data_IF_698421252515
#
_entry.id   IF_698421252515
#
_cell.length_a   1.000
_cell.length_b   1.000
_cell.length_c   1.000
_cell.angle_alpha   90.00
_cell.angle_beta   90.00
_cell.angle_gamma   90.00
#
_symmetry.space_group_name_H-M   'P 1'
#
loop_
_entity.id
_entity.type
_entity.pdbx_description
1 polymer ?
#
# COMPACT_ATOMS: atom_id res chain seq x y z
N UNK A 1 2.37 -14.60 -21.70
CA UNK A 1 2.79 -15.88 -21.74
C UNK A 1 2.94 -16.66 -22.64
N UNK A 2 1.50 -17.03 -23.36
CA UNK A 2 2.12 -17.60 -24.87
C UNK A 2 2.91 -17.66 -25.78
N UNK A 3 2.83 -16.23 -26.10
CA UNK A 3 3.93 -15.28 -27.13
C UNK A 3 5.55 -15.52 -26.08
N UNK A 4 5.53 -16.21 -25.25
CA UNK A 4 7.05 -16.07 -24.43
C UNK A 4 7.25 -17.69 -24.40
N UNK A 5 6.66 -18.83 -24.86
CA UNK A 5 6.08 -20.36 -24.42
C UNK A 5 6.50 -20.87 -23.51
N UNK A 6 6.18 -19.82 -22.66
CA UNK A 6 5.85 -20.75 -20.71
C UNK A 6 4.76 -21.24 -20.81
N UNK A 7 3.32 -21.33 -21.77
CA UNK A 7 2.83 -22.55 -21.36
C UNK A 7 2.18 -22.35 -23.17
N UNK A 8 1.63 -23.86 -23.38
CA UNK A 8 0.93 -24.00 -24.70
C UNK A 8 -0.72 -23.53 -24.98
N UNK A 9 -1.13 -23.79 -26.09
CA UNK A 9 -2.56 -23.10 -26.32
C UNK A 9 -3.47 -24.54 -25.37
N UNK A 10 -3.17 -25.56 -25.42
CA UNK A 10 -3.42 -27.18 -25.02
C UNK A 10 -3.58 -26.25 -22.81
N UNK A 11 -2.79 -26.26 -22.73
CA UNK A 11 -2.55 -25.91 -20.94
C UNK A 11 -3.40 -25.05 -20.56
N UNK A 12 -3.56 -23.57 -21.42
CA UNK A 12 -3.90 -22.35 -21.24
C UNK A 12 -5.45 -22.75 -21.19
N UNK A 13 -6.61 -23.73 -22.49
CA UNK A 13 -7.48 -23.99 -22.65
C UNK A 13 -8.09 -24.96 -20.97
N UNK A 14 -6.93 -25.89 -20.48
CA UNK A 14 -7.17 -26.35 -19.32
C UNK A 14 -7.44 -25.72 -18.15
N UNK A 15 -6.28 -25.08 -17.62
CA UNK A 15 -6.40 -24.16 -17.01
C UNK A 15 -7.42 -23.19 -16.89
N UNK A 16 -8.01 -22.57 -17.84
CA UNK A 16 -9.10 -21.42 -17.89
C UNK A 16 -10.71 -22.72 -18.06
N UNK A 17 -10.68 -23.51 -18.27
CA UNK A 17 -11.58 -24.51 -18.08
C UNK A 17 -11.63 -25.27 -16.21
N UNK A 18 -10.46 -25.56 -15.54
CA UNK A 18 -10.60 -25.98 -14.32
C UNK A 18 -10.75 -24.28 -13.41
N UNK A 19 -10.67 -23.06 -13.87
CA UNK A 19 -10.62 -21.96 -13.38
C UNK A 19 -11.81 -21.69 -12.89
N UNK A 20 -12.41 -21.31 -14.04
CA UNK A 20 -14.20 -21.89 -14.42
C UNK A 20 -15.16 -23.28 -13.28
N UNK A 21 -14.52 -23.82 -13.50
CA UNK A 21 -15.03 -24.99 -12.30
C UNK A 21 -14.85 -24.64 -11.16
N UNK A 22 -13.81 -24.48 -10.77
CA UNK A 22 -13.59 -23.81 -9.37
C UNK A 22 -13.59 -22.32 -8.74
N UNK A 23 -13.95 -21.72 -9.51
CA UNK A 23 -14.01 -20.16 -9.19
C UNK A 23 -13.29 -19.89 -9.15
N UNK A 24 -11.66 -19.95 -9.25
CA UNK A 24 -10.34 -19.51 -8.66
C UNK A 24 -9.82 -18.91 -10.02
N UNK A 25 -8.90 -18.01 -9.77
CA UNK A 25 -8.49 -16.76 -10.48
C UNK A 25 -7.29 -17.72 -11.94
N UNK A 26 -7.73 -17.73 -13.06
CA UNK A 26 -6.68 -18.44 -13.50
C UNK A 26 -5.16 -18.57 -13.32
N UNK A 27 -4.96 -17.43 -13.05
CA UNK A 27 -3.28 -17.33 -12.34
C UNK A 27 -3.03 -18.67 -11.24
N UNK A 28 -3.79 -18.25 -10.14
CA UNK A 28 -4.05 -19.34 -9.36
C UNK A 28 -3.86 -20.50 -9.51
N UNK A 29 -4.96 -20.67 -10.26
CA UNK A 29 -4.84 -22.26 -11.34
C UNK A 29 -3.67 -22.39 -12.02
N UNK A 30 -3.00 -21.61 -13.06
CA UNK A 30 -1.77 -22.08 -13.17
C UNK A 30 -0.84 -22.16 -12.68
N UNK A 31 -0.51 -21.96 -11.59
CA UNK A 31 0.51 -22.15 -10.39
C UNK A 31 0.00 -23.51 -9.38
N UNK A 32 -1.13 -23.42 -9.52
CA UNK A 32 -1.17 -25.18 -8.64
C UNK A 32 -1.20 -25.99 -9.43
N UNK A 33 -1.99 -26.28 -10.81
CA UNK A 33 -1.46 -27.60 -12.02
C UNK A 33 0.45 -27.49 -12.18
N UNK A 34 0.74 -26.39 -11.56
CA UNK A 34 2.91 -26.52 -12.32
C UNK A 34 2.70 -25.84 -13.74
N UNK A 35 1.86 -25.53 -14.22
CA UNK A 35 2.01 -25.48 -15.49
C UNK A 35 3.03 -23.95 -15.82
N UNK A 36 3.17 -23.04 -14.50
CA UNK A 36 3.84 -21.52 -14.73
C UNK A 36 4.32 -21.58 -13.17
N UNK A 37 5.13 -21.21 -13.17
CA UNK A 37 5.88 -20.62 -11.52
C UNK A 37 5.45 -19.60 -11.03
N UNK A 38 5.45 -18.89 -9.52
CA UNK A 38 4.98 -17.56 -9.08
C UNK A 38 6.11 -16.17 -10.18
N UNK A 39 7.38 -17.05 -10.55
CA UNK A 39 8.16 -15.94 -11.08
C UNK A 39 8.02 -15.48 -12.30
N UNK A 40 7.35 -16.55 -13.06
CA UNK A 40 7.22 -16.32 -14.42
C UNK A 40 6.09 -15.63 -14.38
N UNK A 41 4.88 -15.60 -13.73
CA UNK A 41 3.41 -14.93 -13.74
C UNK A 41 3.81 -13.56 -13.18
N UNK A 42 4.95 -13.64 -12.15
CA UNK A 42 4.77 -11.91 -11.74
C UNK A 42 5.96 -11.24 -12.75
N UNK A 43 7.34 -11.97 -13.64
CA UNK A 43 7.76 -11.34 -14.68
C UNK A 43 6.57 -11.00 -16.02
N UNK A 44 5.70 -11.70 -16.18
CA UNK A 44 4.76 -11.59 -17.20
C UNK A 44 3.83 -10.06 -16.76
N UNK A 45 3.57 -10.31 -15.39
CA UNK A 45 2.59 -9.07 -15.18
C UNK A 45 3.79 -7.76 -15.39
N UNK A 46 5.37 -7.80 -14.85
CA UNK A 46 5.85 -6.92 -15.39
C UNK A 46 6.16 -6.26 -16.41
N UNK A 47 5.86 -7.46 -17.10
CA UNK A 47 6.01 -7.13 -18.83
C UNK A 47 5.13 -6.13 -19.46
N UNK A 48 3.65 -6.54 -18.89
CA UNK A 48 2.46 -5.71 -19.35
C UNK A 48 2.12 -4.72 -18.54
N UNK A 49 2.62 -4.11 -17.85
CA UNK A 49 2.57 -3.05 -17.04
C UNK A 49 3.88 -2.18 -17.11
N UNK A 50 4.74 -2.50 -17.21
CA UNK A 50 6.08 -1.92 -17.52
C UNK A 50 7.03 -1.17 -16.48
N UNK A 51 6.92 -2.35 -15.47
CA UNK A 51 7.78 -2.35 -13.96
C UNK A 51 8.78 -3.80 -13.92
N UNK A 52 9.23 -3.16 -13.24
CA UNK A 52 10.67 -4.51 -12.71
C UNK A 52 9.48 -5.27 -11.80
N UNK A 53 10.63 -6.55 -12.19
CA UNK A 53 10.33 -7.70 -10.88
C UNK A 53 11.30 -7.73 -9.94
N UNK A 54 11.05 -8.05 -8.55
CA UNK A 54 12.26 -8.01 -8.38
C UNK A 54 12.12 -9.16 -7.12
N UNK A 55 13.79 -10.28 -7.34
CA UNK A 55 13.87 -11.43 -6.32
C UNK A 55 14.06 -10.97 -4.93
N UNK A 56 14.17 -11.92 -4.23
CA UNK A 56 14.52 -11.72 -2.44
C UNK A 56 15.88 -11.74 -2.34
N UNK A 57 16.49 -11.67 -3.35
CA UNK A 57 18.38 -10.89 -3.84
C UNK A 57 18.16 -9.63 -3.25
N UNK A 58 17.25 -9.08 -4.19
CA UNK A 58 17.50 -7.29 -4.53
C UNK A 58 16.73 -6.83 -3.23
N UNK A 59 16.23 -7.43 -2.14
CA UNK A 59 14.78 -6.53 -1.80
C UNK A 59 16.04 -6.62 -0.24
N UNK A 60 15.87 -5.60 0.62
CA UNK A 60 16.54 -5.08 1.74
C UNK A 60 15.98 -5.99 2.95
N UNK A 61 16.77 -6.25 3.85
CA UNK A 61 16.80 -7.37 5.04
C UNK A 61 15.79 -6.35 6.14
N UNK A 62 15.82 -4.85 6.02
CA UNK A 62 15.13 -4.03 7.03
C UNK A 62 14.58 -2.99 6.23
N UNK A 63 13.45 -2.82 6.56
CA UNK A 63 13.01 -1.59 5.33
C UNK A 63 12.09 -0.78 6.61
N UNK A 64 12.76 0.47 7.40
CA UNK A 64 12.35 1.25 8.04
C UNK A 64 11.30 2.36 7.38
N UNK A 65 10.61 2.23 6.56
CA UNK A 65 9.74 3.14 5.58
C UNK A 65 8.41 3.60 6.47
N UNK A 66 8.52 4.18 7.77
CA UNK A 66 7.81 4.41 8.29
C UNK A 66 5.89 4.68 7.93
N UNK A 67 5.47 3.39 7.33
CA UNK A 67 4.12 3.40 6.74
C UNK A 67 3.33 2.48 7.55
N UNK A 68 1.85 2.93 7.59
CA UNK A 68 1.05 2.06 8.43
C UNK A 68 0.56 0.54 7.91
N UNK A 69 0.87 0.07 8.51
CA UNK A 69 0.53 -1.90 8.60
C UNK A 69 -0.81 -1.63 7.91
N UNK A 70 -1.80 -1.21 8.34
CA UNK A 70 -3.31 -1.33 7.94
C UNK A 70 -3.29 -0.88 6.72
N UNK A 71 -2.83 0.08 5.90
CA UNK A 71 -3.05 0.78 4.82
C UNK A 71 -1.68 -0.17 4.10
N UNK A 72 -0.90 -0.70 4.09
CA UNK A 72 0.32 -1.79 3.20
C UNK A 72 -0.92 -3.04 3.14
N UNK A 73 -1.29 -3.58 3.98
CA UNK A 73 -2.58 -4.55 4.30
C UNK A 73 -3.32 -4.56 3.38
N UNK A 74 -4.22 -3.89 3.47
CA UNK A 74 -5.46 -3.20 2.43
C UNK A 74 -5.13 -3.37 1.50
N UNK A 75 -3.93 -2.93 1.29
CA UNK A 75 -3.75 -2.45 -0.20
C UNK A 75 -2.80 -4.00 -1.33
N UNK A 76 -2.53 -4.50 0.05
CA UNK A 76 -1.80 -5.51 -0.09
C UNK A 76 -0.57 -5.38 -1.09
N UNK A 77 0.44 -4.20 -0.20
CA UNK A 77 1.70 -3.86 -0.89
C UNK A 77 2.85 -3.80 -0.12
N UNK A 78 4.13 -4.09 -0.14
CA UNK A 78 5.09 -4.00 0.60
C UNK A 78 6.16 -3.36 0.27
N UNK A 79 6.46 -2.50 1.50
CA UNK A 79 7.95 -1.72 1.64
C UNK A 79 8.65 -2.79 1.30
N UNK A 80 9.83 -2.81 0.44
CA UNK A 80 10.74 -3.28 -0.23
C UNK A 80 12.16 -2.66 -0.16
N UNK A 81 12.66 -1.62 -0.01
CA UNK A 81 13.51 -1.09 -0.02
C UNK A 81 13.09 0.78 0.28
N UNK A 82 14.05 0.94 1.52
CA UNK A 82 14.08 2.56 1.74
C UNK A 82 14.88 3.15 1.60
N UNK A 83 15.15 4.07 1.05
CA UNK A 83 16.61 5.70 1.12
C UNK A 83 15.98 6.78 1.45
N UNK A 84 16.32 6.96 2.91
CA UNK A 84 15.83 8.25 3.32
C UNK A 84 16.73 9.62 2.94
N UNK A 85 18.04 9.23 2.21
CA UNK A 85 18.92 10.33 1.17
C UNK A 85 18.23 10.53 0.05
N UNK A 86 18.29 9.56 -0.30
CA UNK A 86 17.90 9.75 -1.75
C UNK A 86 16.25 10.02 -1.73
N UNK A 87 15.28 10.00 -1.07
CA UNK A 87 13.74 9.98 -0.86
C UNK A 87 13.20 9.71 -1.56
N UNK A 88 13.65 8.16 -1.40
CA UNK A 88 12.94 6.38 -2.23
C UNK A 88 12.57 5.83 -1.51
N UNK A 89 11.39 5.20 -1.79
CA UNK A 89 10.59 4.14 -1.40
C UNK A 89 10.11 3.38 -2.64
N UNK A 90 10.53 1.57 -2.43
CA UNK A 90 10.27 0.54 -3.35
C UNK A 90 9.17 0.07 -3.30
N UNK A 91 8.17 -0.37 -3.45
CA UNK A 91 6.62 -0.71 -3.03
C UNK A 91 6.50 -1.84 -4.00
N UNK A 92 6.55 -3.26 -3.57
CA UNK A 92 6.63 -4.88 -4.20
C UNK A 92 4.57 -4.44 -4.06
N UNK A 93 4.55 -5.14 -5.23
CA UNK A 93 2.60 -5.84 -5.75
C UNK A 93 3.17 -6.86 -6.11
N UNK A 94 1.60 -8.13 -6.02
CA UNK A 94 1.34 -9.30 -6.54
C UNK A 94 0.70 -8.83 -7.81
N UNK A 95 -0.40 -8.51 -7.75
CA UNK A 95 -1.75 -8.60 -8.88
C UNK A 95 -1.45 -7.24 -10.05
N UNK A 96 -1.73 -6.06 -9.46
CA UNK A 96 -1.50 -4.50 -10.08
C UNK A 96 -1.05 -3.71 -9.23
N UNK A 97 -0.50 -3.02 -9.41
CA UNK A 97 -0.12 -1.77 -8.84
C UNK A 97 -1.18 -0.59 -8.52
N UNK A 98 -1.25 -0.35 -7.35
CA UNK A 98 -2.15 0.61 -7.10
C UNK A 98 -1.33 2.00 -6.96
N UNK A 99 -1.94 2.90 -8.06
CA UNK A 99 -1.54 4.13 -8.09
C UNK A 99 -2.03 5.44 -7.13
N UNK A 100 -3.14 5.06 -6.80
CA UNK A 100 -3.63 5.58 -5.61
C UNK A 100 -2.57 5.60 -4.55
N UNK A 101 -2.21 4.60 -4.21
CA UNK A 101 -1.35 4.56 -2.65
C UNK A 101 -0.13 4.70 -3.00
N UNK A 102 0.49 4.61 -4.18
CA UNK A 102 1.91 5.55 -4.37
C UNK A 102 1.75 6.87 -4.72
N UNK A 103 0.88 7.59 -4.61
CA UNK A 103 0.78 9.02 -4.62
C UNK A 103 0.30 9.42 -3.38
N UNK A 104 -0.77 8.44 -2.68
CA UNK A 104 -0.95 8.86 -0.78
C UNK A 104 0.61 8.80 -0.50
N UNK A 105 1.48 7.89 -0.58
CA UNK A 105 2.95 7.69 0.09
C UNK A 105 3.86 8.61 0.11
N UNK A 106 3.79 9.44 -1.60
CA UNK A 106 4.73 10.50 -1.97
C UNK A 106 4.38 11.87 -1.21
N UNK A 107 2.64 11.74 -0.88
CA UNK A 107 1.85 12.85 -0.81
C UNK A 107 2.79 13.14 0.88
N UNK A 108 2.14 11.73 1.58
CA UNK A 108 2.37 12.09 2.86
C UNK A 108 3.91 12.08 3.15
N UNK A 109 4.68 11.24 2.90
CA UNK A 109 6.61 10.66 2.86
C UNK A 109 7.44 11.59 2.50
N UNK A 110 6.66 12.34 1.71
CA UNK A 110 7.80 13.49 1.06
C UNK A 110 9.09 12.74 0.09
N UNK A 111 8.48 11.06 -0.22
CA UNK A 111 9.88 10.35 -0.99
C UNK A 111 8.78 9.95 -1.64
N UNK A 112 9.34 9.89 -3.02
CA UNK A 112 9.11 9.34 -4.47
C UNK A 112 9.14 7.85 -4.49
N UNK A 113 7.60 7.43 -4.80
CA UNK A 113 7.58 5.65 -4.93
C UNK A 113 7.58 5.41 -5.92
N UNK A 114 8.21 3.94 -5.99
CA UNK A 114 8.98 3.22 -7.31
C UNK A 114 7.90 1.88 -6.96
N UNK A 115 7.16 1.32 -7.63
CA UNK A 115 6.35 0.51 -8.08
C UNK A 115 7.24 -0.81 -8.50
N UNK A 116 6.88 -1.71 -8.06
CA UNK A 116 7.68 -3.43 -8.80
C UNK A 116 6.75 -4.58 -8.49
N UNK A 117 7.03 -5.44 -9.01
CA UNK A 117 6.13 -6.68 -9.09
C UNK A 117 6.74 -7.70 -8.31
N UNK A 118 6.40 -8.55 -7.67
CA UNK A 118 7.05 -9.48 -6.64
C UNK A 118 5.64 -10.93 -6.97
N UNK A 119 6.50 -12.43 -6.32
CA UNK A 119 6.04 -13.17 -5.38
C UNK A 119 4.66 -12.97 -4.73
N UNK A 120 3.38 -14.00 -4.73
CA UNK A 120 2.79 -14.29 -3.96
C UNK A 120 3.74 -14.13 -2.44
N UNK A 121 4.40 -15.80 -2.41
CA UNK A 121 5.19 -16.09 -1.29
C UNK A 121 6.41 -15.30 -0.96
N UNK A 122 6.77 -14.57 -1.88
CA UNK A 122 7.62 -13.37 -1.27
C UNK A 122 6.62 -12.23 -0.42
N UNK A 123 5.80 -11.62 -1.35
CA UNK A 123 4.59 -11.23 -0.26
C UNK A 123 4.32 -11.26 1.26
N UNK A 124 3.94 -12.96 0.94
CA UNK A 124 3.51 -13.64 2.91
C UNK A 124 5.03 -13.18 3.51
N UNK A 125 5.66 -13.54 2.95
CA UNK A 125 7.31 -13.18 3.74
C UNK A 125 7.41 -12.08 4.50
N UNK A 126 7.56 -10.61 3.47
CA UNK A 126 7.48 -9.89 3.53
C UNK A 126 6.41 -8.54 5.03
N UNK A 127 4.82 -9.27 4.75
CA UNK A 127 3.90 -9.54 5.49
C UNK A 127 4.24 -10.10 7.15
N UNK A 128 4.75 -11.00 7.14
CA UNK A 128 5.03 -11.67 8.63
C UNK A 128 6.04 -10.68 8.65
N UNK A 129 7.14 -10.02 8.10
CA UNK A 129 8.18 -9.65 8.79
C UNK A 129 7.62 -8.40 9.33
N UNK A 130 7.17 -7.15 8.74
CA UNK A 130 6.40 -6.35 9.27
C UNK A 130 5.37 -6.46 10.67
N UNK A 131 5.06 -7.29 10.20
CA UNK A 131 3.38 -7.33 11.33
C UNK A 131 4.94 -7.48 12.82
N UNK A 132 6.05 -8.69 12.46
CA UNK A 132 6.45 -9.02 13.87
C UNK A 132 7.42 -7.64 14.06
N UNK A 133 7.65 -6.37 13.02
CA UNK A 133 8.40 -5.60 13.36
C UNK A 133 7.79 -3.87 13.81
N UNK A 134 6.09 -4.21 13.69
CA UNK A 134 4.98 -3.45 14.33
C UNK A 134 4.92 -3.36 15.75
N UNK A 135 5.62 -3.76 16.67
CA UNK A 135 5.50 -3.29 17.85
C UNK A 135 5.55 -1.88 18.69
N UNK A 136 5.92 -0.69 17.53
CA UNK A 136 6.42 0.71 17.72
C UNK A 136 5.76 1.60 17.05
N UNK A 137 5.10 0.99 15.97
CA UNK A 137 4.08 2.08 15.35
C UNK A 137 2.95 2.68 15.77
N UNK A 138 2.73 3.65 15.78
CA UNK A 138 1.38 5.15 16.54
C UNK A 138 0.61 4.39 14.93
N UNK A 139 0.21 3.75 15.43
CA UNK A 139 -1.25 3.78 14.36
C UNK A 139 -2.64 3.69 14.84
N UNK A 140 -3.65 4.93 14.50
CA UNK A 140 -5.17 4.57 14.51
C UNK A 140 -5.71 4.37 13.40
N UNK A 141 -6.04 2.95 13.79
CA UNK A 141 -7.52 2.86 12.48
C UNK A 141 -8.94 3.14 13.27
N UNK A 142 -9.75 4.45 12.62
CA UNK A 142 -10.72 4.58 12.80
C UNK A 142 -12.09 3.77 12.38
N UNK A 143 -13.10 3.39 13.22
CA UNK A 143 -14.40 2.44 12.44
C UNK A 143 -15.07 3.67 11.28
N UNK A 144 -15.45 2.72 10.53
CA UNK A 144 -15.97 3.15 9.32
C UNK A 144 -17.64 3.97 9.76
N UNK A 145 -18.55 3.27 11.22
CA UNK A 145 -19.21 3.91 11.02
C UNK A 145 -19.28 5.28 11.48
N UNK A 146 -18.14 5.96 11.56
CA UNK A 146 -17.80 7.71 12.85
C UNK A 146 -18.30 8.92 11.57
N UNK A 147 -18.81 9.46 12.12
CA UNK A 147 -18.89 10.85 11.70
C UNK A 147 -17.65 11.68 11.64
N UNK A 148 -18.10 12.80 10.11
CA UNK A 148 -16.51 13.72 10.27
C UNK A 148 -16.52 14.29 11.63
N UNK A 149 -17.68 14.52 12.50
CA UNK A 149 -17.27 15.30 13.30
C UNK A 149 -16.30 14.19 14.89
N UNK A 150 -17.02 12.97 14.83
CA UNK A 150 -16.14 12.20 15.60
C UNK A 150 -14.98 11.56 15.23
N UNK A 151 -14.82 11.52 14.09
CA UNK A 151 -12.98 11.51 13.61
C UNK A 151 -12.30 12.97 13.70
N UNK A 152 -13.11 14.37 13.50
CA UNK A 152 -12.38 15.34 13.92
C UNK A 152 -12.09 15.72 15.48
N UNK A 153 -13.22 15.26 16.53
CA UNK A 153 -12.39 15.09 18.05
C UNK A 153 -11.39 14.49 17.99
N UNK A 154 -11.34 12.84 17.38
CA UNK A 154 -9.97 11.72 17.93
C UNK A 154 -9.00 12.46 17.00
N UNK A 155 -9.08 12.98 15.98
CA UNK A 155 -7.74 14.21 15.18
C UNK A 155 -7.37 14.71 16.12
N UNK A 156 -8.05 15.73 16.80
CA UNK A 156 -7.84 16.70 17.66
C UNK A 156 -7.22 16.39 18.97
N UNK A 157 -7.62 15.30 19.68
CA UNK A 157 -7.35 14.89 20.72
C UNK A 157 -6.12 14.21 20.50
N UNK A 158 -5.97 13.54 19.59
CA UNK A 158 -4.31 13.01 19.08
C UNK A 158 -3.01 14.14 18.87
N UNK A 159 -3.85 15.33 18.19
CA UNK A 159 -3.26 16.25 17.86
C UNK A 159 -2.53 17.08 18.98
N UNK A 160 -3.03 17.05 20.20
CA UNK A 160 -2.85 17.68 21.12
C UNK A 160 -1.99 16.85 22.12
N UNK A 161 -2.16 15.45 22.16
CA UNK A 161 -1.48 14.65 23.06
C UNK A 161 -0.09 14.78 22.26
N UNK A 162 0.15 14.75 21.59
CA UNK A 162 1.55 14.16 20.24
C UNK A 162 2.27 15.70 20.33
N UNK A 163 1.68 17.26 20.31
CA UNK A 163 1.84 17.81 20.29
C UNK A 163 2.46 18.06 18.67
N UNK A 164 1.20 17.98 18.36
CA UNK A 164 1.49 17.90 16.26
C UNK A 164 1.55 19.57 15.99
N UNK A 165 2.75 19.41 14.82
CA UNK A 165 3.15 20.64 14.49
C UNK A 165 2.81 20.84 12.64
N UNK A 166 2.49 19.30 12.24
CA UNK A 166 1.98 19.28 11.04
C UNK A 166 1.68 18.16 10.71
N UNK A 167 0.34 18.62 9.54
CA UNK A 167 -0.62 17.02 9.40
C UNK A 167 -0.44 17.06 7.94
N UNK A 168 -0.41 15.96 7.96
CA UNK A 168 -0.12 15.31 5.75
C UNK A 168 -1.56 14.72 5.79
N UNK A 169 -2.27 14.64 4.74
CA UNK A 169 -3.45 13.97 4.53
C UNK A 169 -3.73 13.97 3.13
N UNK A 170 -3.81 12.20 3.11
CA UNK A 170 -4.37 11.87 1.47
C UNK A 170 -4.88 11.12 1.42
N UNK A 171 -6.09 10.87 -0.01
CA UNK A 171 -6.52 9.73 -0.23
C UNK A 171 -6.45 8.67 -1.49
N UNK A 172 -6.55 7.92 -0.90
CA UNK A 172 -5.76 6.28 -1.28
C UNK A 172 -7.31 5.28 -1.52
N UNK A 173 -8.07 5.16 -2.83
CA UNK A 173 -9.64 5.08 -2.57
C UNK A 173 -10.81 5.50 -1.70
N UNK A 174 -11.10 5.08 -1.15
CA UNK A 174 -12.00 5.00 -0.02
C UNK A 174 -11.41 5.30 1.21
N UNK A 175 -10.11 5.24 1.31
CA UNK A 175 -9.32 5.07 2.43
C UNK A 175 -8.35 6.25 2.62
N UNK A 176 -8.83 7.42 3.96
CA UNK A 176 -8.20 8.59 4.08
C UNK A 176 -7.21 7.97 5.24
N UNK A 177 -5.29 8.63 4.46
CA UNK A 177 -4.73 8.31 5.68
C UNK A 177 -4.42 9.96 6.14
N UNK A 178 -4.22 10.33 7.53
CA UNK A 178 -3.99 11.15 7.85
C UNK A 178 -2.28 10.89 9.09
N UNK A 179 -1.24 11.85 8.89
CA UNK A 179 0.16 11.32 9.33
C UNK A 179 -0.32 12.96 10.04
N UNK A 180 -0.13 12.94 11.96
CA UNK A 180 0.25 13.87 12.69
C UNK A 180 1.31 14.16 12.60
N UNK A 181 2.46 15.34 13.18
CA UNK A 181 3.87 14.83 13.15
C UNK A 181 4.46 16.08 14.41
N UNK A 182 4.54 15.26 15.62
CA UNK A 182 5.16 15.85 16.70
C UNK A 182 6.89 16.29 16.63
N UNK A 183 6.95 16.93 17.70
CA UNK A 183 8.59 16.90 17.67
C UNK A 183 8.92 15.34 17.85
N UNK A 184 8.63 14.88 18.95
CA UNK A 184 9.21 13.48 18.88
C UNK A 184 8.39 12.01 18.72
N UNK A 185 6.88 12.58 18.02
CA UNK A 185 6.05 11.51 17.80
C UNK A 185 5.32 11.58 16.44
N UNK A 186 5.41 10.60 15.94
CA UNK A 186 4.20 10.59 15.02
C UNK A 186 3.12 9.67 14.91
N UNK A 187 1.81 9.90 14.55
CA UNK A 187 0.50 9.50 14.32
C UNK A 187 0.22 9.20 13.12
N UNK A 188 -0.29 8.22 12.27
CA UNK A 188 -0.88 7.27 11.55
C UNK A 188 -2.34 7.07 11.78
N UNK A 189 -2.98 8.10 11.04
CA UNK A 189 -4.40 7.94 11.47
C UNK A 189 -5.05 7.40 10.22
N UNK A 190 -5.77 6.25 10.10
CA UNK A 190 -6.40 5.24 8.57
C UNK A 190 -8.01 5.18 9.32
N UNK A 191 -8.82 6.31 8.11
CA UNK A 191 -10.33 5.79 8.37
C UNK A 191 -11.06 5.77 6.82
N UNK A 192 -12.14 5.31 6.69
CA UNK A 192 -12.92 4.99 5.55
C UNK A 192 -13.44 6.63 5.54
N UNK A 193 -13.40 7.00 4.01
CA UNK A 193 -14.06 8.31 3.86
C UNK A 193 -15.41 7.61 2.63
N UNK A 194 -16.80 7.56 3.16
CA UNK A 194 -18.08 7.93 3.00
C UNK A 194 -17.87 8.60 1.14
N UNK A 195 -18.18 8.11 0.55
CA UNK A 195 -18.02 8.58 -1.23
C UNK A 195 -19.02 9.77 -1.30
N UNK A 196 -20.25 10.05 -0.39
CA UNK A 196 -20.48 11.58 -0.40
C UNK A 196 -20.45 12.24 0.95
N UNK A 197 -19.28 13.53 0.90
CA UNK A 197 -19.35 14.37 1.56
C UNK A 197 -17.72 14.82 1.77
N UNK A 198 -16.79 14.66 1.49
CA UNK A 198 -15.40 15.17 1.88
C UNK A 198 -15.17 15.42 0.61
N UNK A 199 -14.74 16.97 -0.03
CA UNK A 199 -14.99 17.52 -0.82
C UNK A 199 -14.07 17.32 -1.78
N UNK A 200 -13.62 17.27 -3.24
CA UNK A 200 -13.11 17.15 -4.20
C UNK A 200 -11.33 18.00 -3.83
N UNK A 201 -10.85 18.60 -2.89
CA UNK A 201 -9.99 19.69 -2.35
C UNK A 201 -9.66 19.49 -0.66
N UNK A 202 -8.81 18.20 -1.18
CA UNK A 202 -7.97 18.44 0.49
C UNK A 202 -6.18 18.09 0.03
N UNK A 203 -5.72 19.21 -0.51
CA UNK A 203 -4.42 18.82 -1.02
C UNK A 203 -3.46 19.06 0.13
N UNK A 204 -3.68 19.64 1.24
CA UNK A 204 -2.85 19.64 2.48
C UNK A 204 -3.15 20.70 3.25
N UNK A 205 -3.01 19.92 4.87
CA UNK A 205 -3.37 21.22 5.69
C UNK A 205 -2.23 21.03 6.58
N UNK A 206 -2.47 22.39 7.07
CA UNK A 206 -0.98 22.90 8.24
C UNK A 206 -2.22 23.17 9.61
N UNK A 207 -1.46 22.29 10.34
CA UNK A 207 -1.69 22.71 12.53
C UNK A 207 -1.19 23.99 12.56
N UNK A 208 -1.50 25.04 12.84
CA UNK A 208 -1.02 26.40 13.17
C UNK A 208 -1.76 26.65 14.74
N UNK A 209 -1.20 27.08 15.75
CA UNK A 209 -2.01 27.31 17.29
C UNK A 209 -3.28 27.47 17.42
N UNK A 210 -3.93 27.81 15.96
CA UNK A 210 -5.06 28.96 16.16
C UNK A 210 -5.91 27.44 15.40
N UNK A 211 -6.12 26.62 14.96
CA UNK A 211 -6.32 25.30 14.41
C UNK A 211 -6.37 24.88 13.17
N UNK A 212 -6.72 24.02 12.30
CA UNK A 212 -6.26 23.23 11.10
C UNK A 212 -6.97 24.20 9.79
N UNK A 213 -6.18 24.75 9.30
CA UNK A 213 -6.35 25.55 8.06
C UNK A 213 -6.09 24.69 6.43
N UNK A 214 -7.03 24.66 5.58
CA UNK A 214 -6.59 23.99 4.06
C UNK A 214 -5.24 24.74 3.50
N UNK A 215 -4.20 24.76 2.76
CA UNK A 215 -3.24 25.03 2.18
C UNK A 215 -3.71 24.43 0.79
N UNK A 216 -4.18 25.54 -0.31
CA UNK A 216 -4.38 25.39 -1.38
C UNK A 216 -3.16 25.30 -2.40
#
# INVERSE_FOLDING_TARGET
MLSKGYITDGELREAMAESRQNGEALDNTLVRLGMVDEWHLASARAMQWGYPVLGRDRISQSVDADLPLSLIKTFSAAPLHYSKSAKRIVMGFVYRVEHSLLRSIEQVTGCRAEPCFITPTEMHYQMERLEGAAHESSEVVLEASMTAAEVANVVGELALEIKARDASLSRCQDHVWMRLSGKRRMVDVLFRGRRAGIARECDTFSVSGEGIRAVG
#
